data_IF_028605969306
#
_entry.id   IF_028605969306
#
_cell.length_a   1.000
_cell.length_b   1.000
_cell.length_c   1.000
_cell.angle_alpha   90.00
_cell.angle_beta   90.00
_cell.angle_gamma   90.00
#
_symmetry.space_group_name_H-M   'P 1'
#
loop_
_entity.id
_entity.type
_entity.pdbx_description
1 polymer ?
#
# COMPACT_ATOMS: atom_id res chain seq x y z
N UNK A 1 6.48 -1.16 -16.39
CA UNK A 1 7.29 0.07 -16.91
C UNK A 1 7.59 -0.54 -18.57
N UNK A 2 7.35 0.20 -19.20
CA UNK A 2 7.00 0.05 -20.74
C UNK A 2 8.12 0.24 -21.34
N UNK A 3 9.10 -1.06 -21.80
CA UNK A 3 10.46 -0.51 -22.29
C UNK A 3 10.43 0.36 -23.49
N UNK A 4 11.26 1.54 -22.83
CA UNK A 4 10.97 2.58 -24.32
C UNK A 4 12.42 3.37 -24.24
N UNK A 5 13.13 3.71 -25.30
CA UNK A 5 14.54 4.28 -25.76
C UNK A 5 14.66 5.38 -26.49
N UNK A 6 13.00 5.83 -26.84
CA UNK A 6 12.97 7.04 -27.74
C UNK A 6 12.89 8.09 -27.10
N UNK A 7 12.64 9.41 -27.76
CA UNK A 7 12.51 10.55 -27.19
C UNK A 7 11.39 11.07 -26.71
N UNK A 8 11.07 11.08 -25.20
CA UNK A 8 9.75 11.72 -24.83
C UNK A 8 10.07 12.41 -23.61
N UNK A 9 9.25 13.72 -23.49
CA UNK A 9 9.53 14.58 -22.10
C UNK A 9 9.36 13.75 -20.98
N UNK A 10 8.66 12.66 -21.24
CA UNK A 10 7.93 12.05 -19.53
C UNK A 10 8.76 10.41 -19.20
N UNK A 11 9.87 10.03 -20.41
CA UNK A 11 10.30 9.52 -19.82
C UNK A 11 11.28 8.76 -18.57
N UNK A 12 11.03 8.39 -18.06
CA UNK A 12 11.04 7.37 -16.73
C UNK A 12 12.54 6.66 -16.47
N UNK A 13 13.52 6.81 -15.39
CA UNK A 13 13.84 5.90 -14.88
C UNK A 13 13.95 5.50 -13.74
N UNK A 14 13.71 4.11 -13.26
CA UNK A 14 12.93 3.58 -12.32
C UNK A 14 14.32 2.98 -11.73
N UNK A 15 15.10 2.63 -11.00
CA UNK A 15 16.16 1.81 -10.06
C UNK A 15 15.24 0.34 -9.86
N UNK A 16 16.06 -0.34 -9.93
CA UNK A 16 15.83 -1.86 -9.33
C UNK A 16 14.28 -2.18 -10.45
N UNK A 17 13.95 -1.74 -11.11
CA UNK A 17 13.05 -2.43 -12.04
C UNK A 17 13.73 -3.40 -13.36
N UNK A 18 13.95 -4.52 -14.04
CA UNK A 18 14.48 -5.20 -14.67
C UNK A 18 14.76 -4.07 -16.19
N UNK A 19 13.81 -3.70 -16.41
CA UNK A 19 14.11 -2.31 -17.46
C UNK A 19 13.77 -1.28 -16.90
N UNK A 20 15.10 -0.18 -16.55
CA UNK A 20 15.01 0.71 -15.59
C UNK A 20 14.51 1.86 -16.27
N UNK A 21 14.93 2.06 -17.73
CA UNK A 21 14.39 3.29 -18.70
C UNK A 21 12.92 2.92 -19.58
N UNK A 22 12.16 3.74 -19.30
CA UNK A 22 11.02 3.74 -20.28
C UNK A 22 9.69 4.44 -20.07
N UNK A 23 8.55 4.10 -20.27
CA UNK A 23 7.51 5.08 -20.10
C UNK A 23 6.60 3.78 -18.38
N UNK A 24 6.90 4.89 -17.22
CA UNK A 24 5.69 3.87 -16.53
C UNK A 24 4.41 3.99 -16.47
N UNK A 25 3.78 2.73 -16.08
CA UNK A 25 2.20 2.81 -16.33
C UNK A 25 1.74 3.08 -15.01
N UNK A 26 1.03 3.57 -14.33
CA UNK A 26 0.47 2.82 -13.31
C UNK A 26 -0.90 1.98 -13.75
N UNK A 27 -1.38 1.09 -12.93
CA UNK A 27 -1.92 -0.16 -14.03
C UNK A 27 -3.16 -0.56 -12.52
N UNK A 28 -4.75 -0.39 -12.52
CA UNK A 28 -5.64 -1.41 -11.91
C UNK A 28 -5.83 -2.94 -12.41
N UNK A 29 -5.89 -3.57 -11.53
CA UNK A 29 -6.13 -5.26 -11.90
C UNK A 29 -6.55 -5.67 -11.25
N UNK A 30 -7.66 -6.77 -11.05
CA UNK A 30 -7.99 -7.66 -10.84
C UNK A 30 -7.43 -8.64 -10.15
N UNK A 31 -7.75 -9.23 -9.16
CA UNK A 31 -7.01 -10.69 -8.71
C UNK A 31 -6.43 -11.54 -9.49
N UNK A 32 -7.26 -11.66 -10.47
CA UNK A 32 -6.22 -13.02 -11.24
C UNK A 32 -5.54 -12.10 -12.68
N UNK A 33 -5.15 -11.10 -12.16
CA UNK A 33 -4.73 -10.38 -13.36
C UNK A 33 -4.74 -9.76 -14.46
N UNK A 34 -6.41 -9.47 -14.96
CA UNK A 34 -7.11 -8.84 -15.71
C UNK A 34 -6.68 -7.24 -15.41
N UNK A 35 -6.55 -6.65 -16.26
CA UNK A 35 -5.96 -5.12 -16.36
C UNK A 35 -7.52 -4.58 -16.41
N UNK A 36 -8.32 -3.44 -15.33
CA UNK A 36 -9.17 -2.75 -15.49
C UNK A 36 -8.89 -1.67 -16.32
N UNK A 37 -8.30 -0.99 -15.56
CA UNK A 37 -8.23 0.72 -16.01
C UNK A 37 -6.28 0.66 -16.04
N UNK A 38 -5.67 1.90 -16.60
CA UNK A 38 -4.13 2.33 -16.84
C UNK A 38 -4.44 3.74 -16.91
N UNK A 39 -2.89 4.33 -16.29
CA UNK A 39 -2.85 5.61 -16.60
C UNK A 39 -1.28 5.87 -16.93
N UNK A 40 -0.50 6.10 -18.08
CA UNK A 40 0.52 6.27 -18.45
C UNK A 40 1.33 7.72 -17.73
N UNK A 41 2.26 7.23 -17.04
CA UNK A 41 2.97 9.05 -15.75
C UNK A 41 3.25 9.71 -16.99
N UNK A 42 2.83 11.09 -17.13
CA UNK A 42 3.16 11.55 -17.91
C UNK A 42 4.29 13.08 -17.00
N UNK A 43 4.46 12.96 -16.20
CA UNK A 43 5.17 13.71 -14.70
C UNK A 43 4.05 14.66 -13.99
N UNK A 44 4.17 16.06 -13.98
CA UNK A 44 3.29 16.64 -12.84
C UNK A 44 1.87 16.91 -13.09
N UNK A 45 1.79 16.58 -14.68
CA UNK A 45 -0.01 17.06 -15.09
C UNK A 45 -0.77 15.66 -15.48
N UNK A 46 0.04 14.43 -14.81
CA UNK A 46 -0.78 12.77 -15.00
C UNK A 46 -1.85 12.94 -14.73
N UNK A 47 -2.34 13.78 -13.54
CA UNK A 47 -3.48 13.57 -12.47
C UNK A 47 -4.15 14.85 -12.84
N UNK A 48 -4.19 15.97 -13.59
CA UNK A 48 -4.56 16.86 -13.43
C UNK A 48 -6.87 16.62 -13.55
N UNK A 49 -7.26 15.32 -13.91
CA UNK A 49 -8.33 16.12 -13.80
C UNK A 49 -8.54 15.27 -12.70
N UNK A 50 -8.02 14.46 -11.84
CA UNK A 50 -8.53 14.58 -10.23
C UNK A 50 -9.29 15.77 -9.60
N UNK A 51 -10.49 16.29 -9.27
CA UNK A 51 -10.57 17.29 -8.40
C UNK A 51 -9.84 17.48 -7.49
N UNK A 52 -9.21 18.53 -6.59
CA UNK A 52 -8.60 19.06 -5.30
C UNK A 52 -9.47 17.82 -4.24
N UNK A 53 -9.23 17.02 -3.85
CA UNK A 53 -9.97 16.49 -2.54
C UNK A 53 -9.90 17.30 -1.73
N UNK A 54 -11.31 18.18 -1.55
CA UNK A 54 -11.03 19.49 -0.44
C UNK A 54 -11.27 18.27 1.07
N UNK A 55 -10.16 18.94 1.91
CA UNK A 55 -9.36 18.57 3.21
C UNK A 55 -8.44 18.53 3.52
N UNK A 56 -8.14 18.53 4.53
CA UNK A 56 -6.75 19.03 5.31
C UNK A 56 -5.36 18.28 4.42
N UNK A 57 -5.64 17.20 3.95
CA UNK A 57 -4.30 16.53 3.88
C UNK A 57 -4.33 16.37 2.30
N UNK A 58 -3.29 17.10 1.84
CA UNK A 58 -2.99 16.57 -0.23
C UNK A 58 -3.00 15.76 -0.57
N UNK A 59 -3.22 14.96 -1.44
CA UNK A 59 -3.22 13.81 -1.94
C UNK A 59 -1.51 13.71 -2.85
N UNK A 60 -0.86 12.98 -2.68
CA UNK A 60 0.43 13.18 -3.71
C UNK A 60 0.08 11.92 -4.92
N UNK A 61 1.42 12.80 -5.90
CA UNK A 61 1.24 11.63 -7.40
C UNK A 61 0.79 9.93 -7.19
N UNK A 62 0.69 9.62 -6.11
CA UNK A 62 0.16 8.42 -6.47
C UNK A 62 -1.35 8.09 -6.28
N UNK A 63 -1.38 8.81 -4.94
CA UNK A 63 -3.08 8.64 -4.83
C UNK A 63 -3.78 9.15 -5.00
N UNK A 64 -3.59 10.59 -6.58
CA UNK A 64 -4.25 10.60 -7.57
C UNK A 64 -4.35 9.35 -8.57
N UNK A 65 -3.13 8.90 -8.42
CA UNK A 65 -3.41 7.87 -9.61
C UNK A 65 -4.20 7.39 -9.10
N UNK A 66 -4.12 6.28 -7.79
CA UNK A 66 -5.09 5.40 -7.30
C UNK A 66 -6.76 5.88 -7.47
N UNK A 67 -6.66 7.55 -7.12
CA UNK A 67 -8.40 7.86 -7.18
C UNK A 67 -9.13 7.90 -8.46
N UNK A 68 -7.71 8.30 -9.44
CA UNK A 68 -8.04 8.19 -10.78
C UNK A 68 -8.46 6.93 -11.49
N UNK A 69 -7.79 6.14 -11.25
CA UNK A 69 -8.20 4.39 -11.34
C UNK A 69 -9.10 3.74 -10.96
N UNK A 70 -9.42 4.40 -9.78
CA UNK A 70 -10.45 3.37 -9.01
C UNK A 70 -11.96 4.78 -9.52
N UNK A 71 -12.49 5.56 -10.33
CA UNK A 71 -13.56 6.22 -10.90
C UNK A 71 -14.48 5.15 -11.11
N UNK A 72 -14.22 4.12 -12.26
CA UNK A 72 -14.90 3.14 -12.69
C UNK A 72 -15.58 2.11 -11.95
N UNK A 73 -14.80 2.24 -10.40
CA UNK A 73 -14.80 1.12 -9.63
C UNK A 73 -16.02 1.40 -8.37
N UNK A 74 -17.03 0.06 -8.13
CA UNK A 74 -18.08 0.42 -8.05
C UNK A 74 -18.35 0.54 -6.02
N UNK A 75 -19.02 1.24 -5.21
CA UNK A 75 -19.20 1.01 -4.04
C UNK A 75 -19.03 -0.75 -3.45
N UNK A 76 -18.38 -0.54 -2.41
CA UNK A 76 -17.87 -2.31 -1.78
C UNK A 76 -16.79 -2.94 -2.49
N UNK A 77 -16.25 -1.85 -3.16
CA UNK A 77 -14.81 -2.27 -3.93
C UNK A 77 -13.37 -2.51 -2.64
N UNK A 78 -12.65 -3.50 -3.19
CA UNK A 78 -11.62 -2.99 -1.69
C UNK A 78 -10.26 -2.90 -3.10
N UNK A 79 -9.57 -1.92 -2.53
CA UNK A 79 -8.16 -2.03 -3.26
C UNK A 79 -7.01 -2.38 -2.60
N UNK A 80 -5.96 -2.71 -3.09
CA UNK A 80 -4.81 -2.82 -2.62
C UNK A 80 -3.83 -2.15 -3.04
N UNK A 81 -2.62 -1.70 -2.68
CA UNK A 81 -1.61 -0.78 -3.19
C UNK A 81 -0.39 -0.65 -2.42
N UNK A 82 0.13 -0.60 -3.34
CA UNK A 82 1.66 -0.67 -2.67
C UNK A 82 1.96 0.69 -1.92
N UNK A 83 3.26 0.06 -1.31
CA UNK A 83 3.60 1.82 -0.16
C UNK A 83 4.35 3.35 -0.87
N UNK A 84 4.10 3.25 -2.54
CA UNK A 84 4.44 4.62 -3.01
C UNK A 84 2.87 5.09 -3.31
N UNK A 85 1.79 4.48 -3.22
CA UNK A 85 0.82 5.13 -3.64
C UNK A 85 -0.07 5.44 -1.82
N UNK A 86 -0.02 4.12 -0.91
CA UNK A 86 -0.59 4.09 0.40
C UNK A 86 -0.54 5.78 1.13
N UNK A 87 -1.57 6.51 1.43
CA UNK A 87 -1.59 7.56 2.55
C UNK A 87 -3.34 8.24 3.01
N UNK A 88 -3.22 8.56 4.42
CA UNK A 88 -4.14 9.04 4.92
C UNK A 88 -5.31 9.58 3.73
N UNK A 89 -5.26 10.68 3.17
CA UNK A 89 -5.62 11.41 2.24
C UNK A 89 -6.04 10.30 1.20
N UNK A 90 -5.43 9.29 0.98
CA UNK A 90 -6.09 8.60 0.10
C UNK A 90 -7.02 7.76 0.19
N UNK A 91 -6.96 7.06 1.52
CA UNK A 91 -7.87 6.45 2.50
C UNK A 91 -9.16 6.72 2.65
N UNK A 92 -8.93 7.97 3.36
CA UNK A 92 -10.27 8.87 3.38
C UNK A 92 -10.95 9.13 2.13
N UNK A 93 -10.45 10.01 1.41
CA UNK A 93 -11.02 10.16 -0.17
C UNK A 93 -11.63 8.57 -1.05
N UNK A 94 -11.16 7.79 -0.83
CA UNK A 94 -12.01 6.21 -1.17
C UNK A 94 -13.17 5.74 -0.16
N UNK A 95 -12.44 6.10 1.52
CA UNK A 95 -13.61 5.87 1.92
C UNK A 95 -14.84 6.30 1.12
N UNK A 96 -14.98 7.90 1.15
CA UNK A 96 -15.64 8.37 0.49
C UNK A 96 -16.83 8.44 -0.41
N UNK A 97 -16.26 7.43 -1.20
CA UNK A 97 -16.48 6.58 -2.85
C UNK A 97 -17.21 5.33 -2.32
N UNK A 98 -17.78 5.28 -0.96
CA UNK A 98 -17.33 3.69 -0.37
C UNK A 98 -16.51 2.42 -0.91
N UNK A 99 -15.71 2.78 -1.50
CA UNK A 99 -14.34 2.12 -1.39
C UNK A 99 -13.29 1.68 -0.49
N UNK A 100 -12.90 0.46 -0.04
CA UNK A 100 -12.21 0.26 0.98
C UNK A 100 -10.74 0.48 0.62
N UNK A 101 -9.40 0.14 1.16
CA UNK A 101 -8.54 0.48 0.72
C UNK A 101 -7.38 -0.01 1.48
N UNK A 102 -6.43 -1.01 1.30
CA UNK A 102 -5.21 -1.57 2.68
C UNK A 102 -4.40 -1.30 1.28
N UNK A 103 -3.08 -1.02 1.80
CA UNK A 103 -1.52 -0.75 1.45
C UNK A 103 -0.77 -0.95 2.40
N UNK A 104 0.65 -1.30 1.90
CA UNK A 104 1.96 -0.79 2.94
C UNK A 104 1.96 0.42 3.14
N UNK A 105 2.84 0.88 4.40
CA UNK A 105 2.76 2.24 4.39
C UNK A 105 4.15 3.25 5.13
N UNK A 106 4.36 4.09 4.26
CA UNK A 106 5.45 4.69 4.31
C UNK A 106 5.26 5.69 6.29
N UNK A 107 6.16 5.48 6.93
CA UNK A 107 5.77 6.00 8.16
C UNK A 107 6.04 7.64 8.20
N UNK A 108 6.63 7.94 7.12
CA UNK A 108 6.89 9.74 6.91
C UNK A 108 5.30 9.88 6.67
N UNK A 109 4.56 9.14 5.94
CA UNK A 109 3.12 9.61 5.47
C UNK A 109 2.06 9.40 6.64
N UNK A 110 2.59 8.96 7.61
CA UNK A 110 1.70 8.80 8.80
C UNK A 110 2.45 9.46 9.86
N UNK A 111 2.80 10.93 9.87
CA UNK A 111 3.55 10.90 11.02
C UNK A 111 2.38 11.47 12.69
N UNK A 112 3.17 11.80 13.98
CA UNK A 112 2.77 11.12 14.70
C UNK A 112 2.02 10.61 14.99
N UNK A 113 2.00 9.34 15.04
CA UNK A 113 1.27 7.82 15.25
C UNK A 113 1.87 7.71 16.48
N UNK A 114 1.39 7.44 17.27
CA UNK A 114 1.63 6.14 18.99
C UNK A 114 1.55 5.10 18.51
N UNK A 115 2.71 4.64 17.73
CA UNK A 115 3.13 3.40 17.15
C UNK A 115 4.43 3.18 18.00
N UNK A 116 4.43 1.93 18.32
CA UNK A 116 5.97 1.49 18.66
C UNK A 116 6.83 2.01 17.77
N UNK A 117 8.26 2.30 18.45
CA UNK A 117 9.23 2.54 17.13
C UNK A 117 9.82 1.10 16.61
N UNK A 118 10.65 0.56 15.55
CA UNK A 118 11.12 -0.53 14.91
C UNK A 118 11.99 -1.11 16.30
N UNK A 119 12.85 -0.42 16.85
CA UNK A 119 13.69 -1.07 17.93
C UNK A 119 13.04 -1.77 19.27
N UNK A 120 11.82 -1.09 19.57
CA UNK A 120 10.97 -1.15 20.81
C UNK A 120 9.78 -2.75 20.08
N UNK A 121 9.47 -2.63 19.10
CA UNK A 121 8.69 -4.05 18.88
C UNK A 121 9.66 -4.81 18.20
N UNK A 122 10.87 -4.63 17.53
CA UNK A 122 11.78 -5.83 17.41
C UNK A 122 11.75 -6.57 18.54
N UNK A 123 12.46 -5.93 19.55
CA UNK A 123 12.61 -6.79 21.01
C UNK A 123 11.63 -7.31 21.55
N UNK A 124 10.85 -7.31 21.21
CA UNK A 124 9.39 -8.05 21.43
C UNK A 124 8.95 -9.15 20.33
N UNK A 125 10.25 -9.42 19.20
CA UNK A 125 10.51 -10.70 18.47
C UNK A 125 9.90 -10.31 17.25
N UNK A 126 9.76 -11.75 16.74
CA UNK A 126 9.29 -11.74 15.59
C UNK A 126 7.48 -12.29 15.46
N UNK A 127 6.87 -11.55 14.98
CA UNK A 127 5.26 -11.65 15.24
C UNK A 127 4.87 -10.41 15.67
N UNK A 128 5.56 -9.80 16.40
CA UNK A 128 5.47 -8.93 17.52
C UNK A 128 4.27 -8.21 16.19
N UNK A 129 3.26 -7.25 16.87
CA UNK A 129 2.69 -6.29 15.93
C UNK A 129 1.79 -4.89 17.04
N UNK A 130 1.85 -3.62 16.77
CA UNK A 130 1.45 -2.65 17.47
C UNK A 130 0.22 -1.86 16.39
N UNK A 131 -0.54 -1.45 17.12
CA UNK A 131 -1.95 -1.31 16.59
C UNK A 131 -2.03 0.70 17.28
N UNK A 132 -2.46 1.02 16.07
CA UNK A 132 -3.45 2.47 16.32
C UNK A 132 -4.59 2.71 15.07
N UNK A 133 -5.60 2.88 16.21
CA UNK A 133 -7.02 3.42 15.05
C UNK A 133 -6.53 4.85 15.25
N UNK A 134 -7.54 5.49 14.60
CA UNK A 134 -7.25 6.86 14.45
C UNK A 134 -8.80 6.79 14.78
N UNK A 135 -8.99 8.44 15.72
CA UNK A 135 -9.86 8.90 16.81
C UNK A 135 -11.42 7.99 16.65
N UNK A 136 -11.63 8.34 15.08
CA UNK A 136 -13.08 8.30 14.10
C UNK A 136 -13.04 6.60 13.81
N UNK A 137 -12.31 5.74 14.49
CA UNK A 137 -12.18 4.35 13.91
C UNK A 137 -12.47 4.07 12.30
N UNK A 138 -11.69 5.18 11.26
CA UNK A 138 -11.76 5.16 9.85
C UNK A 138 -10.43 4.52 9.27
N UNK A 139 -9.88 4.69 10.15
CA UNK A 139 -8.63 3.89 9.73
C UNK A 139 -7.94 3.45 10.37
N UNK A 140 -7.10 2.19 10.12
CA UNK A 140 -6.00 1.44 10.93
C UNK A 140 -4.65 1.55 10.67
N UNK A 141 -3.80 1.84 11.53
CA UNK A 141 -2.45 1.22 11.20
C UNK A 141 -2.23 0.00 12.14
N UNK A 142 -0.84 -0.73 11.03
CA UNK A 142 -0.71 -1.93 11.90
C UNK A 142 0.61 -1.90 11.65
N UNK A 143 1.44 -2.07 12.84
CA UNK A 143 3.29 -2.46 12.62
C UNK A 143 3.54 -4.14 12.68
N UNK A 144 4.29 -4.53 12.36
CA UNK A 144 4.30 -5.89 12.59
C UNK A 144 5.94 -6.44 12.14
N UNK A 145 6.69 -7.25 12.75
CA UNK A 145 8.01 -7.47 12.84
C UNK A 145 7.82 -9.19 12.02
N UNK A 146 7.88 -9.27 11.17
CA UNK A 146 8.88 -10.41 10.05
C UNK A 146 10.61 -10.46 10.31
N UNK A 147 10.92 -10.53 9.26
CA UNK A 147 12.70 -10.42 9.37
C UNK A 147 12.86 -8.96 9.33
N UNK A 148 11.69 -7.74 8.52
CA UNK A 148 11.75 -6.48 8.85
C UNK A 148 11.04 -6.36 9.75
N UNK A 149 10.64 -4.96 10.21
CA UNK A 149 9.20 -4.27 10.21
C UNK A 149 8.64 -3.67 9.03
N UNK A 150 7.30 -3.91 9.01
CA UNK A 150 6.37 -3.03 7.97
C UNK A 150 5.17 -2.81 9.02
N UNK A 151 5.01 -1.12 7.87
CA UNK A 151 3.97 -0.56 8.46
C UNK A 151 2.64 -0.88 7.49
N UNK A 152 1.43 -0.84 8.18
CA UNK A 152 0.37 -1.64 6.71
C UNK A 152 -0.83 0.09 7.36
N UNK A 153 -1.61 0.03 6.55
CA UNK A 153 -2.48 0.89 6.71
C UNK A 153 -3.63 0.40 6.17
N UNK A 154 -5.40 0.46 6.99
CA UNK A 154 -6.06 -0.19 5.89
C UNK A 154 -7.82 0.96 6.89
N UNK A 155 -8.32 0.95 5.91
CA UNK A 155 -9.49 0.88 5.87
C UNK A 155 -11.16 -0.11 6.47
N UNK A 156 -10.47 -1.60 6.13
CA UNK A 156 -11.01 -2.54 6.21
C UNK A 156 -10.68 -4.00 6.63
N UNK A 157 -9.16 -4.00 7.42
CA UNK A 157 -8.56 -5.21 7.87
C UNK A 157 -7.74 -4.34 9.17
N UNK A 158 -7.53 -5.45 10.10
CA UNK A 158 -7.27 -5.28 11.19
C UNK A 158 -6.22 -6.31 12.09
N UNK A 159 -6.00 -6.62 13.05
CA UNK A 159 -4.91 -7.00 13.52
C UNK A 159 -5.14 -8.81 13.69
N UNK A 160 -6.76 -8.88 14.14
CA UNK A 160 -7.83 -10.13 14.04
C UNK A 160 -7.75 -10.25 12.85
N UNK A 161 -8.66 -11.99 12.95
CA UNK A 161 -8.66 -12.80 13.71
C UNK A 161 -7.00 -13.33 13.48
N UNK A 162 -6.07 -13.36 14.33
CA UNK A 162 -4.62 -13.87 13.84
C UNK A 162 -4.39 -15.31 13.13
N UNK A 163 -3.22 -15.27 12.30
CA UNK A 163 -2.97 -16.63 11.70
C UNK A 163 -1.57 -16.82 11.87
N UNK A 164 -1.48 -18.06 11.56
CA UNK A 164 0.54 -18.38 11.90
C UNK A 164 0.98 -18.53 9.95
N UNK A 165 2.09 -18.02 9.83
CA UNK A 165 2.98 -17.80 8.67
C UNK A 165 3.62 -19.03 8.86
N UNK A 166 4.22 -19.82 7.88
CA UNK A 166 5.52 -20.56 7.91
C UNK A 166 6.81 -19.69 7.21
N UNK A 167 7.92 -19.22 8.26
CA UNK A 167 8.49 -18.43 7.58
C UNK A 167 10.26 -19.04 8.29
N UNK A 168 11.26 -18.90 6.69
CA UNK A 168 12.87 -19.36 7.04
C UNK A 168 12.74 -18.38 8.03
N UNK A 169 13.24 -19.15 9.20
CA UNK A 169 14.64 -18.09 9.97
C UNK A 169 16.09 -18.58 9.86
N UNK A 170 16.38 -17.52 9.73
CA UNK A 170 17.99 -17.66 9.05
C UNK A 170 18.71 -17.86 10.85
N UNK A 171 18.32 -17.30 11.47
CA UNK A 171 19.23 -17.89 13.03
C UNK A 171 19.29 -19.06 13.41
N UNK A 172 17.80 -19.51 13.21
CA UNK A 172 17.64 -21.18 13.63
C UNK A 172 17.91 -22.17 12.51
N UNK A 173 18.02 -21.67 11.16
CA UNK A 173 18.01 -22.17 9.74
C UNK A 173 17.17 -23.32 9.62
N UNK A 174 15.74 -23.47 10.08
CA UNK A 174 14.58 -23.66 9.89
C UNK A 174 13.47 -23.05 9.66
N UNK A 175 12.60 -23.54 9.41
CA UNK A 175 11.20 -22.99 9.17
C UNK A 175 10.26 -22.80 10.44
N UNK A 176 9.94 -21.40 10.71
CA UNK A 176 9.12 -21.34 12.26
C UNK A 176 7.89 -20.67 11.63
N UNK A 177 6.88 -21.51 13.06
CA UNK A 177 5.73 -20.43 13.11
C UNK A 177 5.72 -18.76 13.11
N UNK A 178 5.17 -18.02 12.72
CA UNK A 178 5.02 -16.68 12.76
C UNK A 178 3.76 -16.23 12.80
N UNK A 179 3.24 -15.66 14.43
CA UNK A 179 1.76 -14.91 14.30
C UNK A 179 1.77 -13.21 13.08
N UNK A 180 0.88 -14.19 12.38
CA UNK A 180 0.51 -12.87 11.34
C UNK A 180 -0.79 -12.65 11.81
N UNK A 181 -0.81 -10.94 11.65
CA UNK A 181 -2.11 -10.18 11.33
C UNK A 181 -3.13 -10.46 10.25
N UNK A 182 -4.99 -10.36 10.57
CA UNK A 182 -5.12 -10.29 9.07
C UNK A 182 -4.96 -9.70 8.07
N UNK A 183 -4.12 -8.17 8.61
CA UNK A 183 -4.13 -7.22 7.31
C UNK A 183 -3.14 -7.90 6.55
N UNK A 184 -2.16 -8.44 7.30
CA UNK A 184 -0.85 -9.14 6.41
C UNK A 184 -1.43 -10.19 5.52
N UNK A 185 -2.19 -11.10 5.95
CA UNK A 185 -2.82 -12.00 5.55
C UNK A 185 -3.21 -11.92 4.25
N UNK A 186 -4.62 -10.94 4.16
CA UNK A 186 -5.40 -10.37 3.22
C UNK A 186 -4.45 -9.93 2.18
N UNK A 187 -3.69 -8.68 2.62
CA UNK A 187 -2.60 -8.72 1.69
C UNK A 187 -1.81 -9.02 0.01
N UNK A 188 -1.72 -10.38 1.75
CA UNK A 188 -0.43 -11.33 1.00
C UNK A 188 -1.09 -11.95 -0.37
N UNK A 189 -2.89 -12.47 0.21
CA UNK A 189 -3.51 -12.91 -0.52
C UNK A 189 -3.68 -12.17 -2.08
N UNK A 190 -3.19 -11.17 -1.98
CA UNK A 190 -3.67 -10.45 -3.83
C UNK A 190 -2.39 -10.01 -4.68
N UNK A 191 -1.21 -10.84 -3.90
CA UNK A 191 -0.14 -10.90 -4.81
C UNK A 191 0.00 -12.01 -5.00
N UNK A 192 -0.22 -12.27 -6.76
CA UNK A 192 0.11 -13.87 -6.98
C UNK A 192 1.34 -13.52 -7.89
N UNK A 193 2.49 -14.92 -6.98
CA UNK A 193 3.61 -14.98 -7.45
C UNK A 193 3.63 -15.64 -9.14
#
# INVERSE_FOLDING_TARGET
>A
MIPFTGHVAFRQFVPRKPNPTGLKNYVLSSKQGLILDFEVYQGKSTTRLVPEVGGPLKLGTGGQAVLRLAETCPPGTHLYFDRFFTGIALLDALKLKGISGTGTAMKQRFPNTNLKSDAELTAEGRGACDVVVRDDESVLLLKWVDNKTITMASTAHGKAPLSLAKRYSRAEKQYVNVEMPSIVKQYNLTWVE
#
